data_IF_630975113428
#
_entry.id   IF_630975113428
#
_cell.length_a   1.000
_cell.length_b   1.000
_cell.length_c   1.000
_cell.angle_alpha   90.00
_cell.angle_beta   90.00
_cell.angle_gamma   90.00
#
_symmetry.space_group_name_H-M   'P 1'
#
loop_
_entity.id
_entity.type
_entity.pdbx_description
1 polymer ?
#
# COMPACT_ATOMS: atom_id res chain seq x y z
N UNK A 1 -6.15 1.29 -18.17
CA UNK A 1 -5.21 1.81 -17.59
C UNK A 1 -5.27 1.41 -15.93
N UNK A 2 -4.21 0.48 -14.90
CA UNK A 2 -4.96 -0.25 -13.49
C UNK A 2 -3.74 1.29 -12.89
N UNK A 3 -4.84 1.53 -12.27
CA UNK A 3 -3.72 2.85 -11.05
C UNK A 3 -3.92 1.78 -10.00
N UNK A 4 -2.53 1.67 -9.38
CA UNK A 4 -2.07 0.90 -8.32
C UNK A 4 -2.60 1.55 -7.21
N UNK A 5 -2.53 1.05 -5.66
CA UNK A 5 -2.87 1.53 -4.62
C UNK A 5 -2.14 2.64 -4.33
N UNK A 6 -1.07 2.47 -4.68
CA UNK A 6 0.35 3.47 -4.02
C UNK A 6 0.48 4.28 -4.87
N UNK A 7 -0.11 4.83 -6.08
CA UNK A 7 0.05 5.82 -6.86
C UNK A 7 -0.59 7.03 -7.25
N UNK A 8 -0.03 7.78 -7.48
CA UNK A 8 -0.94 9.44 -7.01
C UNK A 8 -2.18 9.17 -7.55
N UNK A 9 -2.94 10.16 -6.67
CA UNK A 9 -4.54 9.86 -6.84
C UNK A 9 -4.86 10.55 -8.37
N UNK A 10 -5.47 10.10 -9.30
CA UNK A 10 -5.28 10.85 -10.53
C UNK A 10 -6.90 11.97 -11.01
N UNK A 11 -7.61 12.17 -9.95
CA UNK A 11 -8.01 13.37 -9.53
C UNK A 11 -7.15 14.67 -8.70
N UNK A 12 -6.07 14.69 -9.20
CA UNK A 12 -5.19 15.80 -8.61
C UNK A 12 -4.90 16.36 -7.42
N UNK A 13 -5.62 15.27 -6.15
CA UNK A 13 -5.43 16.00 -4.78
C UNK A 13 -3.85 15.65 -4.67
N UNK A 14 -3.14 14.56 -4.95
CA UNK A 14 -1.70 14.58 -4.92
C UNK A 14 -1.53 13.81 -4.03
N UNK A 15 -2.48 13.24 -3.46
CA UNK A 15 -2.35 11.87 -2.30
C UNK A 15 -2.31 10.22 -2.97
N UNK A 16 -2.08 9.47 -2.11
CA UNK A 16 -2.05 8.09 -2.85
C UNK A 16 -3.92 7.73 -2.99
N UNK A 17 -3.34 6.21 -4.10
CA UNK A 17 -4.87 6.26 -4.78
C UNK A 17 -5.63 5.74 -3.63
N UNK A 18 -4.92 5.14 -2.66
CA UNK A 18 -5.43 4.10 -1.38
C UNK A 18 -6.12 4.93 -0.45
N UNK A 19 -5.36 6.24 -0.22
CA UNK A 19 -5.84 7.10 0.79
C UNK A 19 -6.60 8.22 0.22
N UNK A 20 -7.36 8.52 -1.33
CA UNK A 20 -7.87 9.31 -1.84
C UNK A 20 -9.29 8.89 -2.43
N UNK A 21 -9.28 8.48 -3.81
CA UNK A 21 -10.58 8.27 -4.29
C UNK A 21 -10.95 6.16 -4.02
N UNK A 22 -9.88 5.60 -3.23
CA UNK A 22 -10.02 3.81 -3.07
C UNK A 22 -11.08 4.45 -1.89
N UNK A 23 -10.58 5.03 -1.11
CA UNK A 23 -11.47 4.95 0.13
C UNK A 23 -12.48 5.87 0.18
N UNK A 24 -12.75 6.69 -0.59
CA UNK A 24 -14.55 7.53 -0.80
C UNK A 24 -15.63 6.47 -1.00
N UNK A 25 -15.38 5.62 -1.39
CA UNK A 25 -16.29 4.40 -1.96
C UNK A 25 -16.72 3.17 -0.63
N UNK A 26 -15.79 3.42 -0.07
CA UNK A 26 -16.01 2.45 1.61
C UNK A 26 -16.99 2.98 2.45
N UNK A 27 -17.97 2.12 2.91
CA UNK A 27 -19.03 2.31 3.86
C UNK A 27 -18.14 2.97 5.12
N UNK A 28 -17.86 4.11 5.27
CA UNK A 28 -17.65 4.41 6.50
C UNK A 28 -17.65 3.73 8.09
N UNK A 29 -16.64 2.98 8.22
CA UNK A 29 -16.98 1.64 9.30
C UNK A 29 -17.83 2.81 10.35
N UNK A 30 -18.57 2.83 11.11
CA UNK A 30 -18.93 3.06 12.38
C UNK A 30 -18.34 2.14 13.37
N UNK A 31 -17.60 3.36 13.84
CA UNK A 31 -17.19 2.37 15.17
C UNK A 31 -18.17 1.98 15.56
N UNK A 32 -18.23 0.45 15.82
CA UNK A 32 -19.43 0.38 16.13
C UNK A 32 -18.69 0.23 18.00
N UNK A 33 -18.84 1.38 18.99
CA UNK A 33 -18.74 1.41 20.09
C UNK A 33 -20.24 0.82 20.91
N UNK A 34 -19.67 -0.85 20.64
CA UNK A 34 -19.87 -1.83 21.59
C UNK A 34 -19.06 -1.52 22.44
N UNK A 35 -18.46 -0.76 23.52
CA UNK A 35 -19.59 -1.44 24.71
C UNK A 35 -19.07 -0.59 25.70
N UNK A 36 -20.10 0.78 26.10
CA UNK A 36 -20.10 1.78 27.25
C UNK A 36 -20.79 1.32 28.11
N UNK A 37 -21.34 0.18 27.93
CA UNK A 37 -22.20 -0.42 29.27
C UNK A 37 -21.78 -1.26 29.59
N UNK A 38 -21.37 -0.62 31.40
CA UNK A 38 -20.88 -1.68 32.27
C UNK A 38 -21.55 -2.80 32.91
N UNK A 39 -20.48 -3.54 32.99
CA UNK A 39 -20.52 -4.99 33.88
C UNK A 39 -19.75 -5.88 33.94
N UNK A 40 -18.81 -5.82 35.33
CA UNK A 40 -17.82 -7.06 35.83
C UNK A 40 -16.69 -6.66 35.75
N UNK A 41 -15.72 -6.39 36.13
CA UNK A 41 -14.18 -7.23 36.60
C UNK A 41 -14.15 -8.46 37.36
N UNK A 42 -14.06 -9.43 35.90
CA UNK A 42 -13.76 -10.69 36.38
C UNK A 42 -11.86 -10.84 35.82
N UNK A 43 -11.35 -10.23 36.23
CA UNK A 43 -9.63 -11.13 36.52
C UNK A 43 -9.62 -11.94 37.13
N UNK A 44 -10.44 -13.31 36.59
CA UNK A 44 -10.49 -14.23 36.48
C UNK A 44 -9.34 -15.25 36.11
N UNK A 45 -8.69 -15.89 36.58
CA UNK A 45 -8.09 -17.11 36.74
C UNK A 45 -6.48 -16.97 35.35
N UNK A 46 -5.49 -16.39 36.08
CA UNK A 46 -4.23 -17.38 35.05
C UNK A 46 -4.17 -18.52 35.73
N UNK A 47 -4.20 -19.77 34.74
CA UNK A 47 -4.32 -21.10 34.68
C UNK A 47 -4.39 -21.85 33.74
N UNK A 48 -3.08 -21.82 33.13
CA UNK A 48 -2.48 -23.15 32.16
C UNK A 48 -2.55 -22.66 30.64
N UNK A 49 -1.57 -23.08 29.75
CA UNK A 49 -0.48 -23.94 29.46
C UNK A 49 0.48 -22.86 28.52
N UNK A 50 1.77 -22.75 29.11
CA UNK A 50 2.96 -22.68 28.87
C UNK A 50 3.01 -23.18 27.02
N UNK A 51 2.71 -23.11 26.18
CA UNK A 51 2.77 -23.45 25.03
C UNK A 51 3.51 -22.50 24.36
N UNK A 52 5.05 -23.46 24.39
CA UNK A 52 6.40 -23.05 23.57
C UNK A 52 6.22 -22.44 22.66
N UNK A 53 6.24 -21.02 22.58
CA UNK A 53 6.46 -19.93 22.10
C UNK A 53 7.68 -20.20 20.89
N UNK A 54 7.89 -21.13 19.72
CA UNK A 54 8.82 -21.89 19.16
C UNK A 54 9.31 -20.51 18.52
N UNK A 55 11.09 -20.51 18.87
CA UNK A 55 11.78 -19.59 18.39
C UNK A 55 12.05 -19.82 17.13
N UNK A 56 12.05 -20.75 16.40
CA UNK A 56 12.33 -21.10 15.29
C UNK A 56 12.17 -19.89 14.29
N UNK A 57 10.86 -18.95 14.51
CA UNK A 57 10.60 -17.83 13.86
C UNK A 57 12.54 -16.43 13.16
N UNK A 58 13.16 -16.90 14.23
CA UNK A 58 14.31 -16.40 14.02
C UNK A 58 15.62 -16.77 13.24
N UNK A 59 15.04 -17.91 12.43
CA UNK A 59 16.35 -18.67 12.01
C UNK A 59 16.41 -18.78 10.08
N UNK A 60 15.85 -17.46 9.37
CA UNK A 60 16.43 -17.18 7.97
C UNK A 60 16.20 -15.28 7.82
N UNK A 61 16.99 -14.79 8.01
CA UNK A 61 17.11 -13.33 7.10
C UNK A 61 16.82 -13.51 5.68
N UNK A 62 15.73 -12.81 4.97
CA UNK A 62 15.62 -12.80 3.59
C UNK A 62 16.62 -12.18 3.07
N UNK A 63 17.40 -13.35 2.00
CA UNK A 63 18.99 -13.08 1.26
C UNK A 63 18.17 -11.65 0.36
N UNK A 64 19.28 -10.70 0.39
CA UNK A 64 18.78 -9.37 -0.44
C UNK A 64 18.96 -9.22 -1.65
N UNK A 65 17.55 -9.02 -2.23
CA UNK A 65 17.19 -9.04 -3.59
C UNK A 65 18.35 -8.66 -4.27
N UNK A 66 19.12 -9.72 -5.32
CA UNK A 66 20.13 -8.21 -6.44
C UNK A 66 19.08 -7.60 -7.00
N UNK A 67 19.40 -6.28 -6.46
CA UNK A 67 18.96 -5.39 -7.58
C UNK A 67 19.11 -5.28 -9.10
N UNK A 68 18.34 -5.84 -9.98
CA UNK A 68 18.89 -5.28 -11.48
C UNK A 68 18.84 -3.96 -11.92
N UNK A 69 20.47 -3.58 -12.26
CA UNK A 69 20.46 -2.78 -12.50
C UNK A 69 18.95 -1.60 -13.60
N UNK A 70 19.11 -0.34 -12.95
CA UNK A 70 17.96 0.45 -14.04
C UNK A 70 17.88 0.07 -15.40
N UNK A 71 16.92 -0.61 -16.41
CA UNK A 71 16.74 -1.00 -17.32
C UNK A 71 17.25 0.44 -18.16
N UNK A 72 18.79 0.72 -18.77
CA UNK A 72 18.43 1.91 -19.46
C UNK A 72 17.44 2.38 -20.55
N UNK A 73 17.19 4.15 -19.83
CA UNK A 73 16.46 4.56 -20.81
C UNK A 73 16.98 4.75 -21.88
N UNK A 74 16.79 3.78 -22.84
CA UNK A 74 16.64 3.51 -24.19
C UNK A 74 15.55 5.32 -24.97
N UNK A 75 16.42 5.92 -25.15
CA UNK A 75 16.27 7.11 -26.01
C UNK A 75 14.98 6.57 -26.50
N UNK A 76 14.03 7.43 -26.26
CA UNK A 76 12.68 8.15 -26.49
C UNK A 76 13.00 9.21 -27.80
N UNK A 77 13.99 9.38 -28.19
CA UNK A 77 13.83 10.08 -29.03
C UNK A 77 12.95 10.18 -29.81
N UNK A 78 12.69 11.91 -29.70
CA UNK A 78 10.93 12.31 -30.77
C UNK A 78 11.43 12.34 -31.75
N UNK A 79 10.76 11.36 -32.43
CA UNK A 79 10.46 12.21 -33.96
C UNK A 79 9.28 13.31 -34.09
N UNK A 80 9.94 14.29 -34.05
CA UNK A 80 9.10 15.33 -34.35
C UNK A 80 9.64 15.26 -36.23
N UNK A 81 9.19 15.04 -37.00
CA UNK A 81 9.93 15.22 -38.54
C UNK A 81 9.90 17.19 -38.58
N UNK A 82 10.93 17.43 -39.06
CA UNK A 82 10.83 19.25 -39.33
C UNK A 82 9.50 19.33 -40.44
N UNK A 83 8.42 20.07 -40.03
CA UNK A 83 7.99 20.52 -40.65
C UNK A 83 8.43 21.89 -41.71
N UNK A 84 8.50 20.38 -42.78
CA UNK A 84 9.03 21.31 -43.76
C UNK A 84 7.36 21.84 -44.65
N UNK A 85 7.33 22.64 -45.48
CA UNK A 85 6.60 23.17 -46.10
C UNK A 85 5.46 23.79 -45.36
N UNK A 86 5.02 25.43 -45.87
CA UNK A 86 4.54 25.77 -46.97
C UNK A 86 5.26 27.06 -47.38
N UNK A 87 5.48 27.62 -48.54
CA UNK A 87 6.14 28.57 -49.28
C UNK A 87 4.70 29.52 -49.37
N UNK A 88 4.50 31.05 -48.97
CA UNK A 88 4.03 31.93 -50.18
C UNK A 88 4.48 33.02 -49.00
#
# INVERSE_FOLDING_TARGET
>A
KKVGRNDPCPCGSGKKYKKCCKHRLGPKRKFSASVLSGGGSNVGGLQGKATKISTDFFKKPPEPKKEEPPRKAEDDEPKHPPEADEPM
#
